data_IF_618731646525
#
_entry.id   IF_618731646525
#
_cell.length_a   1.000
_cell.length_b   1.000
_cell.length_c   1.000
_cell.angle_alpha   90.00
_cell.angle_beta   90.00
_cell.angle_gamma   90.00
#
_symmetry.space_group_name_H-M   'P 1'
#
loop_
_entity.id
_entity.type
_entity.pdbx_description
1 polymer ?
#
# COMPACT_ATOMS: atom_id res chain seq x y z
N UNK A 1 -9.17 -0.61 -18.73
CA UNK A 1 -8.95 -1.92 -18.59
C UNK A 1 -7.68 -2.87 -17.66
N UNK A 2 -8.34 -3.95 -16.90
CA UNK A 2 -7.18 -4.13 -16.10
C UNK A 2 -6.46 -4.82 -16.64
N UNK A 3 -5.33 -4.60 -16.93
CA UNK A 3 -3.81 -5.27 -17.28
C UNK A 3 -2.85 -5.52 -16.09
N UNK A 4 -2.14 -7.00 -16.85
CA UNK A 4 -1.18 -7.38 -15.66
C UNK A 4 0.46 -7.36 -16.29
N UNK A 5 1.09 -7.13 -15.74
CA UNK A 5 2.76 -7.52 -16.03
C UNK A 5 3.19 -8.38 -15.37
N UNK A 6 4.03 -8.93 -15.45
CA UNK A 6 5.00 -10.38 -15.04
C UNK A 6 6.78 -9.82 -15.07
N UNK A 7 7.09 -9.77 -13.74
CA UNK A 7 8.63 -9.98 -13.87
C UNK A 7 9.45 -11.09 -13.19
N UNK A 8 10.37 -11.45 -13.81
CA UNK A 8 10.84 -12.92 -13.17
C UNK A 8 12.33 -13.01 -13.72
N UNK A 9 12.63 -13.73 -12.75
CA UNK A 9 14.28 -14.09 -13.00
C UNK A 9 14.34 -15.88 -12.18
N UNK A 10 15.32 -16.13 -12.09
CA UNK A 10 15.57 -18.02 -11.52
C UNK A 10 14.94 -18.02 -10.43
N UNK A 11 14.56 -16.91 -9.22
CA UNK A 11 13.91 -17.07 -8.25
C UNK A 11 13.01 -16.62 -7.96
N UNK A 12 12.52 -15.44 -8.31
CA UNK A 12 10.65 -14.91 -8.09
C UNK A 12 10.26 -14.71 -9.32
N UNK A 13 8.93 -15.26 -9.69
CA UNK A 13 7.99 -14.73 -10.71
C UNK A 13 7.15 -13.40 -9.71
N UNK A 14 7.21 -12.23 -10.30
CA UNK A 14 6.40 -10.97 -9.14
C UNK A 14 5.36 -10.69 -10.62
N UNK A 15 3.93 -10.66 -10.33
CA UNK A 15 2.87 -10.03 -10.79
C UNK A 15 2.30 -8.83 -10.64
N UNK A 16 2.38 -7.81 -11.31
CA UNK A 16 1.34 -7.00 -10.98
C UNK A 16 0.37 -6.54 -11.65
N UNK A 17 -0.71 -5.59 -11.28
CA UNK A 17 -1.72 -4.79 -11.66
C UNK A 17 -1.78 -3.70 -11.92
N UNK A 18 -1.87 -2.96 -13.11
CA UNK A 18 -1.64 -1.19 -13.47
C UNK A 18 -3.21 -0.97 -12.54
N UNK A 19 -3.98 -1.13 -12.18
CA UNK A 19 -4.85 -0.94 -11.08
C UNK A 19 -4.54 -0.88 -9.20
N UNK A 20 -4.40 0.36 -9.31
CA UNK A 20 -3.57 0.54 -7.90
C UNK A 20 -2.23 0.36 -8.06
N UNK A 21 -1.17 0.27 -8.81
CA UNK A 21 0.09 -0.23 -9.41
C UNK A 21 -0.19 -1.84 -8.40
N UNK A 22 -1.30 -2.46 -8.38
CA UNK A 22 -0.96 -3.43 -6.93
C UNK A 22 0.01 -4.63 -7.13
N UNK A 23 0.84 -4.80 -6.45
CA UNK A 23 1.42 -6.28 -6.42
C UNK A 23 0.08 -7.71 -6.23
N UNK A 24 0.03 -8.21 -7.21
CA UNK A 24 -0.78 -9.73 -7.22
C UNK A 24 -0.25 -10.69 -6.56
N UNK A 25 0.92 -10.88 -7.16
CA UNK A 25 1.75 -12.21 -7.07
C UNK A 25 3.41 -12.16 -6.76
N UNK A 26 3.82 -12.69 -5.55
CA UNK A 26 5.09 -12.91 -5.44
C UNK A 26 5.39 -14.40 -5.46
N UNK A 27 6.04 -14.81 -6.34
CA UNK A 27 6.06 -16.70 -6.38
C UNK A 27 7.85 -16.42 -6.40
N UNK A 28 7.93 -17.26 -4.90
CA UNK A 28 9.15 -18.01 -4.73
C UNK A 28 9.01 -19.51 -5.25
N UNK A 29 10.12 -19.41 -6.28
CA UNK A 29 10.58 -20.58 -7.13
C UNK A 29 10.56 -22.10 -6.59
N UNK A 30 11.73 -22.01 -6.01
CA UNK A 30 12.61 -22.89 -5.15
C UNK A 30 11.36 -23.55 -3.96
N UNK A 31 10.40 -22.71 -3.54
CA UNK A 31 9.45 -23.92 -2.71
C UNK A 31 8.11 -23.82 -3.20
N UNK A 32 8.07 -23.28 -4.70
CA UNK A 32 6.85 -23.38 -5.80
C UNK A 32 5.52 -22.73 -4.42
N UNK A 33 5.53 -21.21 -3.80
CA UNK A 33 4.39 -21.01 -3.27
C UNK A 33 4.47 -19.56 -3.54
N UNK A 34 3.28 -19.22 -3.93
CA UNK A 34 3.47 -17.41 -3.88
C UNK A 34 3.07 -16.82 -2.27
N UNK A 35 3.95 -15.80 -1.91
CA UNK A 35 4.12 -15.24 -0.66
C UNK A 35 3.24 -14.40 -0.03
N UNK A 36 2.43 -13.74 -0.88
CA UNK A 36 1.19 -12.97 -0.52
C UNK A 36 -0.31 -13.70 -0.72
N UNK A 37 -0.99 -12.84 -0.06
CA UNK A 37 -2.64 -12.91 -0.31
C UNK A 37 -3.19 -12.47 -1.62
N UNK A 38 -4.00 -12.84 -2.23
CA UNK A 38 -4.62 -12.63 -3.31
C UNK A 38 -6.35 -12.81 -3.59
N UNK A 39 -6.51 -11.93 -4.73
CA UNK A 39 -8.07 -12.29 -4.76
C UNK A 39 -8.01 -13.62 -5.52
N UNK A 40 -7.44 -14.06 -6.11
CA UNK A 40 -7.23 -15.36 -6.94
C UNK A 40 -7.85 -14.99 -8.64
N UNK A 41 -8.53 -13.88 -8.84
CA UNK A 41 -8.81 -13.38 -10.25
C UNK A 41 -8.83 -11.78 -10.11
N UNK A 42 -7.89 -11.34 -11.49
CA UNK A 42 -7.58 -10.35 -11.77
C UNK A 42 -8.75 -9.10 -11.92
N UNK A 43 -10.17 -9.89 -12.68
CA UNK A 43 -11.24 -8.90 -12.53
C UNK A 43 -11.75 -8.35 -10.96
N UNK A 44 -11.40 -9.31 -10.09
CA UNK A 44 -12.40 -9.12 -8.99
C UNK A 44 -11.27 -7.55 -8.15
N UNK A 45 -10.12 -7.49 -8.95
CA UNK A 45 -9.52 -6.00 -8.16
C UNK A 45 -10.42 -4.96 -8.71
N UNK A 46 -11.62 -4.68 -9.43
CA UNK A 46 -12.21 -3.60 -9.20
C UNK A 46 -12.85 -3.17 -8.37
N UNK A 47 -12.90 -4.34 -7.47
CA UNK A 47 -14.10 -4.23 -6.06
C UNK A 47 -12.84 -4.86 -5.05
N UNK A 48 -11.68 -4.16 -4.87
CA UNK A 48 -10.66 -4.69 -3.94
C UNK A 48 -10.65 -3.99 -2.48
N UNK A 49 -11.76 -4.22 -1.39
CA UNK A 49 -12.33 -3.80 -0.40
C UNK A 49 -11.38 -4.00 0.63
N UNK A 50 -10.60 -4.76 0.68
CA UNK A 50 -9.46 -4.65 1.32
C UNK A 50 -8.07 -4.51 1.23
N UNK A 51 -8.51 -3.93 0.12
CA UNK A 51 -6.62 -3.11 -0.35
C UNK A 51 -5.65 -4.19 -0.77
N UNK A 52 -5.67 -5.52 -1.01
CA UNK A 52 -5.13 -6.78 -0.98
C UNK A 52 -3.98 -6.56 -1.91
N UNK A 53 -2.92 -5.85 -1.79
CA UNK A 53 -1.39 -5.73 -2.68
C UNK A 53 -1.54 -4.41 -3.33
N UNK A 54 -2.61 -3.35 -3.25
CA UNK A 54 -2.63 -2.13 -3.72
C UNK A 54 -1.43 -0.93 -3.42
N UNK A 55 -1.13 -0.01 -3.82
CA UNK A 55 -0.39 1.00 -3.19
C UNK A 55 -1.84 1.96 -3.06
N UNK A 56 -1.93 2.25 -1.42
CA UNK A 56 -2.42 3.17 -1.01
C UNK A 56 -2.35 4.52 -0.68
N UNK A 57 -2.88 5.42 -1.55
CA UNK A 57 -2.44 6.93 -0.98
C UNK A 57 -3.73 7.94 -1.48
N UNK A 58 -3.61 9.28 -1.52
CA UNK A 58 -2.38 9.95 -1.11
C UNK A 58 -1.88 9.87 0.15
N UNK A 59 -2.50 9.67 1.14
CA UNK A 59 -2.17 9.43 2.77
C UNK A 59 -3.00 8.02 3.38
N UNK A 60 -2.12 7.22 3.20
CA UNK A 60 -2.22 5.23 3.65
C UNK A 60 -2.38 5.99 5.10
N UNK A 61 -3.60 4.73 5.69
CA UNK A 61 -4.33 4.85 6.95
C UNK A 61 -5.13 6.25 7.34
N UNK A 62 -5.63 6.00 8.44
CA UNK A 62 -6.52 7.15 8.80
C UNK A 62 -5.98 8.44 9.24
N UNK A 63 -7.32 9.94 8.45
CA UNK A 63 -7.00 11.17 8.96
C UNK A 63 -8.33 11.32 10.29
N UNK A 64 -8.31 11.36 10.72
CA UNK A 64 -9.60 12.07 11.93
C UNK A 64 -9.70 12.64 11.65
N UNK A 65 -11.52 12.83 11.32
CA UNK A 65 -12.70 13.97 10.59
C UNK A 65 -12.68 14.36 9.52
N UNK A 66 -11.21 13.64 8.75
CA UNK A 66 -11.63 13.64 7.42
C UNK A 66 -11.06 15.57 7.03
N UNK A 67 -9.97 15.75 7.62
CA UNK A 67 -9.65 16.76 7.62
C UNK A 67 -8.35 17.24 8.05
N UNK A 68 -7.55 17.82 7.94
CA UNK A 68 -6.22 18.27 7.91
C UNK A 68 -5.77 19.88 8.08
N UNK A 69 -4.98 20.39 8.58
CA UNK A 69 -4.90 22.12 8.22
C UNK A 69 -3.15 22.04 8.42
N UNK A 70 -2.99 22.97 7.30
CA UNK A 70 -1.45 23.63 6.64
C UNK A 70 -1.53 24.94 6.44
N UNK A 71 -0.33 25.49 7.61
CA UNK A 71 -0.26 26.99 7.01
C UNK A 71 -1.27 27.90 7.79
N UNK A 72 -2.49 27.06 8.59
CA UNK A 72 -3.92 28.04 9.28
C UNK A 72 -4.85 27.70 8.09
N UNK A 73 -4.61 26.91 7.03
CA UNK A 73 -5.61 26.65 5.92
C UNK A 73 -6.21 25.28 6.79
N UNK A 74 -7.37 25.22 6.49
CA UNK A 74 -8.01 24.44 6.72
C UNK A 74 -8.59 23.19 5.28
N UNK A 75 -8.14 22.01 5.39
CA UNK A 75 -8.72 20.82 4.46
C UNK A 75 -9.28 20.44 4.73
N UNK A 76 -10.76 20.14 4.14
CA UNK A 76 -11.40 19.39 4.30
C UNK A 76 -11.23 17.85 3.20
N UNK A 77 -11.62 16.90 3.64
CA UNK A 77 -11.75 15.09 2.75
C UNK A 77 -12.44 14.77 2.17
N UNK A 78 -12.33 14.04 1.34
CA UNK A 78 -13.65 12.83 1.46
C UNK A 78 -13.98 11.94 1.67
N UNK A 79 -14.57 11.91 2.75
CA UNK A 79 -14.92 10.94 3.57
C UNK A 79 -15.05 9.08 3.00
N UNK A 80 -14.62 8.48 3.95
CA UNK A 80 -15.17 6.59 3.21
C UNK A 80 -14.87 6.02 4.36
N UNK A 81 -14.84 6.34 5.83
CA UNK A 81 -15.03 5.41 7.02
C UNK A 81 -15.28 6.29 7.93
N UNK A 82 -16.72 6.40 8.16
CA UNK A 82 -17.65 6.81 9.03
C UNK A 82 -17.03 8.88 9.03
N UNK A 83 -16.92 9.09 9.75
CA UNK A 83 -16.74 10.51 9.89
C UNK A 83 -15.13 10.36 9.27
N UNK A 84 -14.00 9.34 9.21
CA UNK A 84 -12.52 9.59 9.14
C UNK A 84 -12.07 9.78 7.56
N UNK A 85 -11.18 10.12 7.06
CA UNK A 85 -11.28 9.20 5.59
C UNK A 85 -10.08 8.02 5.44
N UNK A 86 -9.92 7.27 5.07
CA UNK A 86 -9.43 5.64 5.15
C UNK A 86 -8.58 5.79 3.41
N UNK A 87 -7.15 5.48 3.73
CA UNK A 87 -6.30 5.58 2.64
C UNK A 87 -6.28 6.19 1.17
N UNK A 88 -6.95 7.27 1.60
CA UNK A 88 -6.78 8.16 0.58
C UNK A 88 -8.27 9.18 -0.05
N UNK A 89 -9.68 8.16 0.56
CA UNK A 89 -10.73 8.22 0.11
C UNK A 89 -11.24 7.40 -0.74
N UNK A 90 -12.77 7.31 -1.07
CA UNK A 90 -13.58 6.62 -2.16
C UNK A 90 -12.59 6.45 -3.44
N UNK A 91 -11.85 7.37 -4.00
CA UNK A 91 -11.32 6.96 -5.10
C UNK A 91 -9.60 7.16 -5.07
N UNK A 92 -9.05 6.54 -3.86
CA UNK A 92 -7.97 6.32 -3.07
C UNK A 92 -6.93 5.93 -4.78
N UNK A 93 -5.59 5.79 -4.26
CA UNK A 93 -4.80 5.94 -5.41
C UNK A 93 -4.68 3.40 -5.66
N UNK A 94 -5.14 3.25 -4.62
CA UNK A 94 -5.52 1.50 -5.00
C UNK A 94 -6.47 1.70 -6.36
N UNK A 95 -7.60 2.11 -6.03
CA UNK A 95 -8.57 2.19 -7.50
C UNK A 95 -8.50 2.82 -8.68
N UNK A 96 -7.04 3.78 -8.34
CA UNK A 96 -6.46 4.31 -10.11
C UNK A 96 -6.40 3.23 -10.91
N UNK A 97 -6.72 3.56 -12.24
CA UNK A 97 -5.49 2.91 -13.27
C UNK A 97 -4.08 3.45 -13.59
N UNK A 98 -3.18 3.12 -12.84
CA UNK A 98 -1.85 3.50 -13.29
C UNK A 98 -1.41 3.19 -14.53
N UNK A 99 -0.53 4.34 -14.99
CA UNK A 99 0.09 4.18 -16.53
C UNK A 99 1.41 3.39 -16.32
N UNK A 100 1.92 2.35 -17.33
CA UNK A 100 3.49 2.03 -17.19
C UNK A 100 4.19 3.22 -17.68
N UNK A 101 5.78 3.33 -16.67
CA UNK A 101 6.33 4.42 -17.20
C UNK A 101 7.78 3.70 -18.01
N UNK A 102 7.89 2.15 -17.47
CA UNK A 102 8.74 1.33 -18.16
C UNK A 102 8.70 0.05 -17.81
N UNK A 103 9.12 -0.91 -18.48
CA UNK A 103 9.19 -1.94 -18.32
C UNK A 103 10.36 -2.98 -18.87
N UNK A 104 10.79 -4.18 -18.16
CA UNK A 104 11.33 -5.15 -18.42
C UNK A 104 11.66 -6.47 -17.89
N UNK A 105 12.21 -7.32 -17.89
CA UNK A 105 12.15 -8.70 -17.45
C UNK A 105 12.29 -9.19 -15.93
N UNK A 106 13.08 -8.07 -15.77
CA UNK A 106 13.32 -7.49 -13.70
C UNK A 106 12.44 -6.46 -13.59
N UNK A 107 11.99 -5.91 -14.00
CA UNK A 107 11.34 -4.07 -13.66
C UNK A 107 10.19 -3.88 -14.18
N UNK A 108 9.20 -3.08 -13.71
CA UNK A 108 8.24 -2.37 -13.94
C UNK A 108 8.07 -1.23 -12.94
N UNK A 109 7.80 0.40 -13.82
CA UNK A 109 7.22 1.16 -13.13
C UNK A 109 6.49 2.04 -13.51
N UNK A 110 5.37 1.69 -12.65
CA UNK A 110 3.63 2.60 -12.66
C UNK A 110 4.15 4.05 -12.15
N UNK A 111 2.78 4.94 -13.05
CA UNK A 111 3.15 6.28 -12.18
C UNK A 111 1.46 6.23 -12.28
N UNK A 112 0.90 7.28 -11.71
CA UNK A 112 -0.34 7.74 -11.74
C UNK A 112 -0.57 9.53 -11.36
N UNK A 113 -0.98 10.55 -11.99
CA UNK A 113 -1.17 11.47 -11.36
C UNK A 113 -2.36 11.53 -10.83
N UNK A 114 -2.55 12.36 -9.64
CA UNK A 114 -3.68 12.81 -8.69
C UNK A 114 -3.87 14.29 -8.59
N UNK A 115 -5.19 14.78 -9.29
CA UNK A 115 -4.60 16.13 -9.83
C UNK A 115 -5.10 17.01 -8.44
N UNK A 116 -4.81 18.29 -8.82
CA UNK A 116 -5.05 19.20 -7.14
C UNK A 116 -6.68 19.03 -7.01
N UNK A 117 -6.78 19.62 -5.79
CA UNK A 117 -8.09 18.79 -4.95
C UNK A 117 -8.53 17.41 -4.56
N UNK A 118 -8.16 16.13 -5.51
CA UNK A 118 -8.33 15.19 -5.50
C UNK A 118 -8.23 14.33 -4.16
N UNK A 119 -9.96 13.94 -4.03
CA UNK A 119 -10.29 13.86 -2.75
C UNK A 119 -10.28 14.46 -1.47
N UNK A 120 -9.58 16.30 -2.23
CA UNK A 120 -9.63 16.94 -0.95
C UNK A 120 -8.57 17.86 -0.73
N UNK A 121 -6.81 16.90 -1.26
CA UNK A 121 -6.07 17.13 -1.15
C UNK A 121 -5.15 17.99 -1.91
N UNK A 122 -4.64 19.45 -1.14
CA UNK A 122 -4.02 20.32 -2.35
C UNK A 122 -3.05 19.97 -2.81
N UNK A 123 -2.83 20.55 -4.21
CA UNK A 123 -1.76 20.40 -5.04
C UNK A 123 -2.02 19.12 -6.38
N UNK A 124 -1.31 19.05 -7.13
CA UNK A 124 -1.21 18.16 -7.89
C UNK A 124 0.04 17.04 -7.09
N UNK A 125 -0.43 15.72 -7.40
CA UNK A 125 0.67 14.56 -7.12
C UNK A 125 0.81 13.98 -8.23
N UNK A 126 2.39 14.11 -8.46
CA UNK A 126 2.55 12.82 -9.31
C UNK A 126 3.20 11.58 -8.51
N UNK A 127 2.78 10.49 -8.81
CA UNK A 127 3.46 9.30 -8.27
C UNK A 127 3.54 8.46 -8.57
N UNK A 128 4.92 7.31 -8.49
CA UNK A 128 5.54 6.51 -9.02
C UNK A 128 5.35 4.93 -8.69
N UNK A 129 5.43 3.96 -8.55
CA UNK A 129 5.68 2.80 -7.97
C UNK A 129 6.47 1.67 -8.65
N UNK A 130 7.60 1.55 -8.62
CA UNK A 130 8.31 0.26 -9.01
C UNK A 130 8.54 -0.67 -8.22
N UNK A 131 8.30 -1.90 -9.03
CA UNK A 131 8.78 -3.25 -8.94
C UNK A 131 10.38 -3.64 -9.05
N UNK A 132 11.27 -3.76 -8.64
CA UNK A 132 12.56 -4.37 -9.15
C UNK A 132 12.94 -5.89 -8.57
N UNK A 133 13.75 -6.72 -9.15
CA UNK A 133 13.90 -8.09 -8.74
C UNK A 133 15.47 -8.13 -8.70
N UNK A 134 15.78 -8.55 -7.81
CA UNK A 134 17.46 -9.03 -8.05
C UNK A 134 17.90 -10.18 -7.16
N UNK A 135 18.09 -11.67 -7.50
CA UNK A 135 18.79 -12.54 -6.86
C UNK A 135 17.00 -12.63 -6.63
N UNK A 136 17.14 -12.91 -5.54
CA UNK A 136 15.98 -13.54 -4.34
C UNK A 136 15.29 -12.26 -3.92
N UNK A 137 15.81 -11.23 -4.07
CA UNK A 137 15.24 -10.03 -3.39
C UNK A 137 14.42 -9.17 -4.62
N UNK A 138 12.90 -8.65 -3.73
CA UNK A 138 11.71 -7.88 -4.48
C UNK A 138 12.07 -6.96 -3.80
N UNK A 139 12.32 -5.82 -4.78
CA UNK A 139 12.39 -4.10 -4.33
C UNK A 139 11.34 -3.63 -4.86
N UNK A 140 10.76 -2.79 -3.48
CA UNK A 140 9.41 -1.96 -3.57
C UNK A 140 9.91 -0.83 -3.72
N UNK A 141 9.73 0.44 -4.41
CA UNK A 141 10.42 1.78 -4.08
C UNK A 141 9.08 2.53 -4.69
N UNK A 142 8.24 3.48 -3.78
CA UNK A 142 7.17 4.36 -4.34
C UNK A 142 8.03 5.98 -3.89
N UNK A 143 7.87 6.92 -4.69
CA UNK A 143 8.04 8.12 -4.75
C UNK A 143 6.45 9.18 -4.95
N UNK A 144 6.95 10.63 -4.61
CA UNK A 144 5.50 11.38 -5.16
C UNK A 144 6.52 12.78 -5.17
N UNK A 145 6.15 13.46 -6.06
CA UNK A 145 6.28 14.89 -6.09
C UNK A 145 5.03 16.02 -6.50
N UNK A 146 4.71 16.75 -5.57
CA UNK A 146 3.66 17.97 -5.42
C UNK A 146 3.79 19.18 -6.30
N UNK A 147 3.40 19.23 -6.56
CA UNK A 147 3.09 21.35 -7.20
C UNK A 147 2.87 22.38 -5.52
N UNK A 148 2.25 21.82 -4.58
CA UNK A 148 1.94 22.53 -3.53
C UNK A 148 2.23 21.65 -2.21
N UNK A 149 2.71 22.20 -1.18
CA UNK A 149 2.55 21.53 0.01
C UNK A 149 1.52 20.61 0.79
N UNK A 150 1.71 19.68 0.88
CA UNK A 150 0.39 18.77 0.84
C UNK A 150 0.61 17.32 1.88
N UNK A 151 0.14 16.47 2.64
CA UNK A 151 -0.02 15.45 3.18
C UNK A 151 0.46 14.30 1.98
N UNK A 152 1.25 13.43 2.52
CA UNK A 152 1.73 12.24 1.55
C UNK A 152 2.14 11.31 2.56
N UNK A 153 1.52 10.01 2.37
CA UNK A 153 2.02 8.94 2.83
C UNK A 153 1.49 7.55 2.07
N UNK A 154 2.29 6.93 1.54
CA UNK A 154 1.77 6.11 0.17
C UNK A 154 3.00 5.05 0.92
N UNK A 155 1.65 3.81 0.58
CA UNK A 155 2.61 2.36 1.15
C UNK A 155 1.97 1.13 -0.19
N UNK A 156 2.60 0.01 0.09
CA UNK A 156 2.03 -0.93 -0.68
C UNK A 156 1.49 -1.90 0.55
N UNK A 157 0.02 -2.11 0.17
CA UNK A 157 -0.68 -2.69 1.16
C UNK A 157 -0.90 -4.23 0.91
N UNK A 158 0.41 -5.03 0.70
CA UNK A 158 0.37 -6.72 0.29
C UNK A 158 0.70 -7.04 2.16
N UNK A 159 -0.44 -8.20 1.73
CA UNK A 159 -0.67 -9.29 2.71
C UNK A 159 0.17 -10.74 2.59
N UNK A 160 1.33 -10.48 3.44
CA UNK A 160 1.99 -11.50 3.61
C UNK A 160 1.74 -12.83 4.63
N UNK A 161 1.93 -14.10 3.29
CA UNK A 161 1.52 -14.89 4.20
C UNK A 161 2.55 -15.92 3.79
N UNK A 162 3.94 -16.50 4.63
CA UNK A 162 4.95 -17.50 3.81
C UNK A 162 4.48 -18.95 3.72
N UNK A 163 3.37 -19.30 4.16
CA UNK A 163 3.14 -20.69 4.52
C UNK A 163 2.67 -21.16 2.95
N UNK A 164 2.88 -22.73 2.91
CA UNK A 164 1.97 -22.85 1.21
C UNK A 164 0.56 -23.24 1.43
N UNK A 165 -0.40 -23.29 3.26
CA UNK A 165 -1.58 -23.35 2.76
C UNK A 165 -1.67 -22.11 3.88
N UNK A 166 -2.95 -20.70 2.67
CA UNK A 166 -2.71 -19.31 3.77
C UNK A 166 -4.06 -19.49 4.52
N UNK A 167 -4.04 -20.57 5.53
CA UNK A 167 -5.07 -20.29 6.75
C UNK A 167 -5.07 -19.56 7.35
N UNK A 168 -4.41 -19.08 8.33
CA UNK A 168 -3.49 -18.05 8.95
C UNK A 168 -1.95 -17.03 9.03
N UNK A 169 -1.67 -16.74 10.20
CA UNK A 169 -0.61 -16.48 10.32
C UNK A 169 0.21 -16.33 11.69
N UNK A 170 -0.62 -17.22 12.70
CA UNK A 170 -0.39 -17.23 13.76
C UNK A 170 0.95 -17.84 14.13
N UNK A 171 1.95 -18.99 13.17
CA UNK A 171 3.01 -19.37 13.19
C UNK A 171 4.27 -18.08 12.68
N UNK A 172 3.88 -17.18 12.17
CA UNK A 172 4.69 -16.32 11.66
C UNK A 172 5.40 -15.43 12.55
N UNK A 173 7.08 -14.80 12.97
CA UNK A 173 7.27 -14.10 13.91
C UNK A 173 8.01 -12.96 13.06
N UNK A 174 7.68 -11.72 14.14
CA UNK A 174 8.04 -10.70 13.35
C UNK A 174 8.73 -9.65 14.00
N UNK A 175 9.86 -9.05 13.37
CA UNK A 175 10.69 -8.90 14.12
C UNK A 175 10.79 -7.22 13.57
N UNK A 176 10.95 -6.10 14.49
CA UNK A 176 11.20 -4.53 14.09
C UNK A 176 11.64 -4.01 15.13
N UNK A 177 12.81 -3.40 14.34
CA UNK A 177 13.89 -2.42 14.39
C UNK A 177 13.55 -1.36 15.61
N UNK A 178 12.17 -1.26 16.22
CA UNK A 178 11.65 -0.11 16.93
C UNK A 178 11.59 -0.41 18.61
N UNK A 179 11.63 0.47 18.80
CA UNK A 179 11.38 0.68 20.39
C UNK A 179 10.28 1.41 20.82
N UNK A 180 9.08 1.85 20.07
CA UNK A 180 7.99 2.73 20.05
C UNK A 180 7.22 2.24 18.78
N UNK A 181 6.19 2.50 19.28
CA UNK A 181 4.91 2.36 18.09
C UNK A 181 3.67 3.18 18.36
N UNK A 182 3.15 3.52 17.75
CA UNK A 182 1.64 3.97 17.56
C UNK A 182 0.83 4.01 18.03
N UNK A 183 0.47 4.14 19.36
CA UNK A 183 -0.69 3.74 20.25
C UNK A 183 -2.20 3.87 19.16
N UNK A 184 -3.46 3.35 19.32
CA UNK A 184 -5.04 4.09 18.12
C UNK A 184 -5.37 4.11 19.64
N UNK A 185 -6.24 4.99 19.27
CA UNK A 185 -7.53 5.03 19.94
C UNK A 185 -9.06 3.77 19.10
N UNK A 186 -9.89 4.25 20.04
CA UNK A 186 -11.48 3.11 19.44
C UNK A 186 -11.80 3.23 17.64
N UNK A 187 -11.10 4.27 17.57
CA UNK A 187 -11.28 4.82 16.00
C UNK A 187 -10.63 3.96 14.98
N UNK A 188 -9.24 3.02 15.55
CA UNK A 188 -7.68 3.11 15.44
C UNK A 188 -7.02 4.30 14.30
N UNK A 189 -7.73 5.62 15.06
CA UNK A 189 -6.92 6.70 14.93
C UNK A 189 -5.11 6.77 15.46
N UNK A 190 -4.64 6.90 15.12
CA UNK A 190 -3.08 7.12 16.20
C UNK A 190 -3.32 8.14 17.07
N UNK A 191 -2.33 8.38 18.41
CA UNK A 191 -3.34 9.21 19.19
C UNK A 191 -1.99 9.91 20.13
N UNK A 192 -0.83 8.89 20.13
CA UNK A 192 0.76 8.95 20.74
C UNK A 192 1.58 7.78 20.42
N UNK A 193 2.88 8.21 20.71
CA UNK A 193 3.66 7.11 20.63
C UNK A 193 3.87 6.68 21.96
N UNK A 194 3.86 5.36 22.04
CA UNK A 194 4.17 4.53 23.26
C UNK A 194 5.81 3.77 23.16
N UNK A 195 6.42 3.50 24.23
CA UNK A 195 7.31 3.12 24.38
C UNK A 195 7.25 1.29 24.44
N UNK A 196 7.92 0.58 23.88
CA UNK A 196 7.69 -0.90 23.93
C UNK A 196 8.34 -0.71 25.42
N UNK A 197 8.00 -1.75 26.43
CA UNK A 197 7.95 -2.59 27.30
C UNK A 197 8.84 -3.47 26.73
N UNK A 198 9.91 -3.75 27.48
CA UNK A 198 10.98 -5.18 27.81
C UNK A 198 10.38 -5.99 27.77
N UNK A 199 9.23 -6.38 27.86
CA UNK A 199 8.57 -7.64 28.81
C UNK A 199 6.88 -7.78 28.40
N UNK A 200 6.71 -7.37 27.14
CA UNK A 200 5.30 -7.82 27.01
C UNK A 200 5.47 -9.11 25.99
N UNK A 201 5.35 -9.74 25.92
CA UNK A 201 4.76 -11.11 25.57
C UNK A 201 3.58 -11.24 25.37
N UNK A 202 2.65 -10.76 24.01
CA UNK A 202 1.40 -10.85 24.53
C UNK A 202 1.27 -12.44 24.43
N UNK A 203 1.20 -13.17 24.76
CA UNK A 203 0.22 -14.46 25.44
C UNK A 203 -0.99 -14.38 24.92
N UNK A 204 -1.47 -14.79 23.61
CA UNK A 204 -2.89 -15.01 23.67
C UNK A 204 -3.29 -16.11 22.58
#
# INVERSE_FOLDING_TARGET
MIKSQTIENKFLRVKTLNIGATLFEVFYKKKKINLILNLGNISSYKNNKNYLGATCGRYANRIKKAQFQIKGVKYKLTRNEGKNILHGGKKGFDSKIWQVKSFSKSHISYYCISPDKDQGFPGELYSSCDYSITNSTLKINISAQTSKTTHVNLVNHAYWNLDKIKKDIFDHHVQINSNQYLENDSENIPVSYTHLRAHETTEH
#
